data_IF_537355811787
#
_entry.id   IF_537355811787
#
_cell.length_a   1.000
_cell.length_b   1.000
_cell.length_c   1.000
_cell.angle_alpha   90.00
_cell.angle_beta   90.00
_cell.angle_gamma   90.00
#
_symmetry.space_group_name_H-M   'P 1'
#
loop_
_entity.id
_entity.type
_entity.pdbx_description
1 polymer ?
#
# COMPACT_ATOMS: atom_id res chain seq x y z
N UNK A 1 9.73 -17.31 18.26
CA UNK A 1 9.46 -15.84 18.10
C UNK A 1 10.71 -15.47 17.69
N UNK A 2 10.65 -14.80 17.02
CA UNK A 2 12.46 -13.20 16.99
C UNK A 2 11.99 -12.26 17.85
N UNK A 3 11.14 -12.17 19.03
CA UNK A 3 11.01 -11.42 20.55
C UNK A 3 11.52 -12.38 21.38
N UNK A 4 11.59 -13.68 21.34
CA UNK A 4 12.63 -14.45 22.17
C UNK A 4 14.36 -13.99 22.22
N UNK A 5 14.37 -13.15 21.41
CA UNK A 5 16.13 -12.93 21.33
C UNK A 5 16.09 -11.01 21.19
N UNK A 6 15.24 -10.47 22.11
CA UNK A 6 15.10 -9.55 21.81
C UNK A 6 15.12 -7.99 21.02
N UNK A 7 14.42 -8.82 19.95
CA UNK A 7 13.78 -7.78 19.01
C UNK A 7 12.37 -7.26 19.53
N UNK A 8 11.72 -5.94 19.54
CA UNK A 8 10.94 -5.57 19.91
C UNK A 8 9.72 -5.26 18.63
N UNK A 9 8.31 -5.55 19.02
CA UNK A 9 7.25 -5.62 18.01
C UNK A 9 6.60 -4.70 18.26
N UNK A 10 5.77 -4.16 17.57
CA UNK A 10 4.62 -3.58 18.04
C UNK A 10 3.42 -4.21 16.50
N UNK A 11 2.04 -3.36 16.44
CA UNK A 11 0.99 -3.47 15.48
C UNK A 11 1.05 -2.63 14.85
N UNK A 12 0.41 -2.53 13.77
CA UNK A 12 -0.01 -1.57 12.48
C UNK A 12 -1.24 -2.31 12.24
N UNK A 13 -2.29 -1.40 11.75
CA UNK A 13 -3.31 -2.00 10.53
C UNK A 13 -3.06 -1.29 9.36
N UNK A 14 -4.20 -2.00 8.47
CA UNK A 14 -4.44 -1.74 7.29
C UNK A 14 -5.83 -2.25 6.66
N UNK A 15 -6.50 -2.11 5.51
CA UNK A 15 -7.39 -2.64 5.43
C UNK A 15 -7.78 -3.50 3.76
N UNK A 16 -8.27 -4.42 2.94
CA UNK A 16 -8.72 -4.86 1.79
C UNK A 16 -9.69 -4.66 1.41
N UNK A 17 -10.18 -4.00 0.65
CA UNK A 17 -11.25 -4.05 -0.31
C UNK A 17 -12.13 -5.00 -0.57
N UNK A 18 -13.65 -5.20 -1.12
CA UNK A 18 -14.30 -6.43 -1.48
C UNK A 18 -13.74 -7.03 -2.98
N UNK A 19 -14.13 -8.31 -3.16
CA UNK A 19 -13.78 -8.55 -4.48
C UNK A 19 -15.29 -8.78 -5.50
N UNK A 20 -15.24 -8.15 -6.72
CA UNK A 20 -16.56 -7.87 -7.34
C UNK A 20 -16.32 -8.76 -8.42
N UNK A 21 -17.86 -9.91 -8.93
CA UNK A 21 -17.80 -10.51 -9.75
C UNK A 21 -18.04 -9.59 -11.32
N UNK A 22 -17.09 -9.56 -12.37
CA UNK A 22 -16.83 -8.86 -13.15
C UNK A 22 -18.65 -8.68 -14.36
N UNK A 23 -19.33 -10.01 -13.87
CA UNK A 23 -19.91 -10.35 -14.71
C UNK A 23 -21.45 -9.76 -14.58
N UNK A 24 -21.35 -9.55 -12.83
CA UNK A 24 -22.35 -8.55 -11.87
C UNK A 24 -22.40 -7.23 -12.33
N UNK A 25 -20.99 -6.58 -13.07
CA UNK A 25 -21.01 -5.03 -12.68
C UNK A 25 -21.47 -4.03 -14.61
N UNK A 26 -22.26 -3.41 -14.08
CA UNK A 26 -22.76 -2.46 -14.76
C UNK A 26 -22.29 -1.43 -15.41
N UNK A 27 -20.90 -1.82 -16.33
CA UNK A 27 -19.99 -0.80 -17.43
C UNK A 27 -20.68 0.13 -17.71
N UNK A 28 -21.83 0.59 -18.35
CA UNK A 28 -22.00 1.19 -19.05
C UNK A 28 -22.36 2.35 -17.89
N UNK A 29 -22.29 2.36 -16.69
CA UNK A 29 -22.42 3.44 -15.84
C UNK A 29 -21.02 3.68 -15.12
N UNK A 30 -20.03 2.92 -15.39
CA UNK A 30 -18.59 3.80 -15.00
C UNK A 30 -17.77 4.73 -16.39
N UNK A 31 -16.92 5.29 -15.77
CA UNK A 31 -16.17 5.30 -16.89
C UNK A 31 -14.61 4.75 -16.88
N UNK A 32 -14.32 4.11 -18.21
CA UNK A 32 -13.31 3.49 -18.69
C UNK A 32 -11.80 4.47 -18.58
N UNK A 33 -11.13 3.60 -17.87
CA UNK A 33 -9.77 4.10 -17.80
C UNK A 33 -8.53 3.25 -18.55
N UNK A 34 -8.41 3.67 -19.49
CA UNK A 34 -7.74 2.88 -20.94
C UNK A 34 -6.22 2.85 -20.39
N UNK A 35 -5.12 1.57 -20.39
CA UNK A 35 -4.21 1.60 -19.85
C UNK A 35 -3.24 2.37 -20.88
N UNK A 36 -2.01 3.44 -20.51
CA UNK A 36 -1.43 3.74 -21.49
C UNK A 36 -1.15 3.11 -23.32
N UNK A 37 -0.77 3.82 -24.23
CA UNK A 37 -0.62 3.45 -25.98
C UNK A 37 0.93 3.45 -25.89
N UNK A 38 1.36 4.41 -25.62
CA UNK A 38 2.74 4.72 -25.56
C UNK A 38 3.67 5.07 -24.32
N UNK A 39 3.55 3.66 -24.12
CA UNK A 39 4.63 3.69 -22.46
C UNK A 39 5.87 3.45 -22.94
N UNK A 40 6.83 3.84 -22.04
CA UNK A 40 8.00 3.54 -21.85
C UNK A 40 8.22 2.36 -20.76
N UNK A 41 8.96 1.56 -20.39
CA UNK A 41 9.27 0.52 -19.82
C UNK A 41 10.21 0.88 -18.49
N UNK A 42 10.19 0.70 -17.40
CA UNK A 42 11.16 1.00 -16.46
C UNK A 42 12.44 0.71 -15.99
N UNK A 43 12.66 -0.21 -17.28
CA UNK A 43 14.41 -0.65 -17.37
C UNK A 43 15.39 -0.29 -18.91
N UNK A 44 16.52 0.36 -18.57
CA UNK A 44 16.77 1.42 -20.11
C UNK A 44 17.55 0.58 -20.84
N UNK A 45 17.16 -1.16 -19.84
CA UNK A 45 18.15 -2.07 -21.20
C UNK A 45 17.27 -3.24 -21.39
N UNK A 46 17.52 -3.87 -22.52
CA UNK A 46 16.74 -5.06 -22.80
C UNK A 46 15.66 -4.67 -23.70
N UNK A 47 14.28 -5.94 -24.20
CA UNK A 47 13.72 -5.60 -25.18
C UNK A 47 12.06 -4.87 -24.57
N UNK A 48 11.39 -3.96 -24.99
CA UNK A 48 10.82 -3.37 -24.64
C UNK A 48 9.25 -4.72 -24.83
N UNK A 49 8.54 -4.87 -23.69
CA UNK A 49 7.74 -6.32 -23.46
C UNK A 49 6.28 -5.34 -23.48
N UNK A 50 5.60 -5.61 -24.71
CA UNK A 50 4.47 -5.49 -24.70
C UNK A 50 3.66 -6.50 -23.41
N UNK A 51 2.67 -6.09 -22.40
CA UNK A 51 1.71 -6.89 -21.99
C UNK A 51 0.18 -5.87 -22.56
N UNK A 52 -0.46 -6.92 -22.25
CA UNK A 52 -1.78 -6.12 -22.74
C UNK A 52 -2.43 -5.35 -21.58
N UNK A 53 -2.71 -4.64 -22.42
CA UNK A 53 -3.15 -3.51 -20.91
C UNK A 53 -5.03 -3.79 -21.01
N UNK A 54 -4.94 -3.96 -19.71
CA UNK A 54 -6.27 -3.98 -18.91
C UNK A 54 -6.81 -2.70 -18.12
N UNK A 55 -8.11 -1.99 -19.15
CA UNK A 55 -8.73 -1.28 -18.08
C UNK A 55 -9.12 -1.10 -16.95
N UNK A 56 -9.16 -0.27 -16.04
CA UNK A 56 -9.59 -0.25 -15.10
C UNK A 56 -11.26 0.79 -15.21
N UNK A 57 -11.73 1.22 -14.25
CA UNK A 57 -13.08 1.74 -14.24
C UNK A 57 -13.05 2.38 -13.23
N UNK A 58 -13.64 3.95 -13.65
CA UNK A 58 -13.87 4.22 -12.17
C UNK A 58 -15.88 5.10 -11.78
N UNK A 59 -15.98 4.82 -10.56
CA UNK A 59 -17.23 5.09 -10.22
C UNK A 59 -16.68 5.99 -9.37
N UNK A 60 -18.27 6.20 -8.56
CA UNK A 60 -18.02 7.40 -6.91
C UNK A 60 -19.03 6.69 -6.19
N UNK A 61 -18.71 7.04 -4.52
CA UNK A 61 -19.83 6.54 -3.61
C UNK A 61 -20.21 8.03 -3.75
N UNK A 62 -21.87 7.93 -3.26
CA UNK A 62 -22.94 8.92 -2.94
C UNK A 62 -23.28 9.18 -1.43
N UNK A 63 -24.19 10.00 -1.26
CA UNK A 63 -24.53 10.14 -0.45
C UNK A 63 -25.46 8.90 0.34
N UNK A 64 -26.21 8.42 -0.25
CA UNK A 64 -26.95 7.08 -0.15
C UNK A 64 -26.19 5.89 0.20
N UNK A 65 -25.17 5.87 0.20
CA UNK A 65 -23.68 4.92 0.01
C UNK A 65 -23.48 4.92 2.05
N UNK A 66 -23.22 6.31 1.47
CA UNK A 66 -22.21 7.42 2.99
C UNK A 66 -23.81 7.00 4.22
N UNK A 67 -24.89 7.01 3.78
CA UNK A 67 -25.68 7.11 5.31
C UNK A 67 -25.75 5.27 5.63
N UNK A 68 -25.87 4.69 5.08
CA UNK A 68 -25.72 2.99 4.77
C UNK A 68 -24.09 2.81 5.82
N UNK A 69 -23.00 3.11 5.09
CA UNK A 69 -21.94 3.19 5.97
C UNK A 69 -22.06 3.79 7.31
N UNK A 70 -22.66 5.31 7.61
CA UNK A 70 -22.37 6.02 9.01
C UNK A 70 -23.40 4.78 9.91
N UNK A 71 -24.50 4.21 9.06
CA UNK A 71 -25.44 3.92 10.09
C UNK A 71 -24.57 2.35 11.06
N UNK A 72 -23.36 1.57 10.13
CA UNK A 72 -23.23 0.34 10.40
C UNK A 72 -21.78 0.89 10.98
N UNK A 73 -21.36 1.85 11.55
CA UNK A 73 -19.93 2.95 12.05
C UNK A 73 -19.73 1.92 13.52
N UNK A 74 -20.74 1.73 14.50
CA UNK A 74 -20.81 1.15 15.82
C UNK A 74 -20.21 -0.42 15.16
N UNK A 75 -20.62 -0.88 14.81
CA UNK A 75 -20.48 -1.96 14.31
C UNK A 75 -18.91 -2.71 13.69
N UNK A 76 -18.23 -1.44 13.14
CA UNK A 76 -17.03 -1.87 12.86
C UNK A 76 -15.70 -2.08 13.94
N UNK A 77 -14.95 -2.73 13.40
CA UNK A 77 -13.69 -3.37 14.25
C UNK A 77 -12.87 -2.03 14.74
N UNK A 78 -12.52 -1.18 14.12
CA UNK A 78 -11.93 0.20 13.77
C UNK A 78 -12.62 1.38 14.48
N UNK A 79 -13.66 1.06 14.85
CA UNK A 79 -14.45 2.16 16.33
C UNK A 79 -14.82 1.65 16.97
N UNK A 80 -15.39 0.17 17.34
CA UNK A 80 -15.86 -0.41 18.38
C UNK A 80 -14.75 -0.82 19.49
N UNK A 81 -13.36 -0.61 19.30
CA UNK A 81 -12.45 -0.66 20.29
C UNK A 81 -11.69 -2.51 19.83
N UNK A 82 -12.39 -2.93 19.10
CA UNK A 82 -11.64 -4.24 19.04
C UNK A 82 -9.84 -3.91 18.02
N UNK A 83 -9.84 -2.92 17.15
CA UNK A 83 -8.39 -2.75 17.02
C UNK A 83 -7.96 -1.13 17.18
N UNK A 84 -7.14 -1.14 17.84
CA UNK A 84 -6.62 -0.29 18.59
C UNK A 84 -4.92 0.53 17.83
N UNK A 85 -4.75 -0.61 16.81
CA UNK A 85 -3.46 -0.16 15.91
C UNK A 85 -3.45 1.04 14.89
N UNK A 86 -1.93 1.95 14.99
CA UNK A 86 -2.23 2.69 13.94
C UNK A 86 -2.61 1.95 12.49
N UNK A 87 -3.15 2.98 11.91
CA UNK A 87 -3.38 2.68 10.20
C UNK A 87 -2.64 3.56 9.59
N UNK A 88 -2.96 3.12 7.89
CA UNK A 88 -2.34 4.17 7.05
C UNK A 88 -2.76 5.55 6.63
N UNK A 89 -2.07 6.49 6.87
CA UNK A 89 -2.68 8.00 6.52
C UNK A 89 -3.21 7.96 4.92
N UNK A 90 -2.72 7.67 4.45
CA UNK A 90 -2.56 7.61 2.76
C UNK A 90 -3.55 6.40 2.15
N UNK A 91 -4.24 5.60 2.66
CA UNK A 91 -4.72 4.36 2.40
C UNK A 91 -5.65 4.13 3.66
N UNK A 92 -6.74 5.02 3.85
CA UNK A 92 -7.70 5.01 4.80
C UNK A 92 -9.33 4.14 4.50
N UNK A 93 -9.44 3.72 5.04
CA UNK A 93 -10.93 2.90 4.76
C UNK A 93 -11.86 3.72 4.80
N UNK A 94 -12.89 3.01 3.62
CA UNK A 94 -14.09 3.91 3.52
C UNK A 94 -14.88 4.62 4.66
N UNK A 95 -14.70 4.35 5.78
CA UNK A 95 -15.82 4.49 6.68
C UNK A 95 -14.94 5.47 7.78
N UNK A 96 -13.28 5.29 7.85
CA UNK A 96 -11.94 6.56 8.36
C UNK A 96 -12.56 7.60 7.39
N UNK A 97 -12.57 7.42 6.05
CA UNK A 97 -12.98 8.72 5.27
C UNK A 97 -13.88 9.64 5.14
N UNK A 98 -15.12 8.85 5.67
CA UNK A 98 -16.41 9.01 5.85
C UNK A 98 -16.54 10.25 7.11
N UNK A 99 -15.64 9.65 8.49
CA UNK A 99 -15.05 10.51 9.99
C UNK A 99 -14.46 11.18 9.61
N UNK A 100 -13.33 11.49 8.96
CA UNK A 100 -12.41 12.44 8.46
C UNK A 100 -12.56 13.23 8.18
N UNK A 101 -13.66 13.07 6.50
CA UNK A 101 -13.96 14.27 5.50
C UNK A 101 -15.79 13.99 5.52
N UNK A 102 -16.48 14.43 6.80
CA UNK A 102 -17.64 14.69 6.81
C UNK A 102 -18.22 15.51 6.02
N UNK A 103 -18.04 16.58 5.46
CA UNK A 103 -18.87 17.43 3.72
C UNK A 103 -18.38 16.60 2.98
N UNK A 104 -17.14 15.32 2.46
CA UNK A 104 -17.50 15.41 0.95
C UNK A 104 -18.57 13.82 0.91
N UNK A 105 -19.44 14.40 0.29
CA UNK A 105 -20.45 13.52 -0.30
C UNK A 105 -20.31 12.96 -1.09
N UNK A 106 -18.46 12.33 -1.91
CA UNK A 106 -18.41 11.57 -3.12
C UNK A 106 -17.33 11.09 -2.85
N UNK A 107 -16.60 10.33 -2.75
CA UNK A 107 -15.28 9.69 -2.70
C UNK A 107 -15.22 8.54 -3.93
N UNK A 108 -13.74 8.91 -4.88
CA UNK A 108 -13.79 7.86 -5.89
C UNK A 108 -13.09 6.77 -5.77
N UNK A 109 -13.96 5.70 -6.32
CA UNK A 109 -13.76 4.24 -6.49
C UNK A 109 -12.49 4.30 -7.74
N UNK A 110 -12.61 3.46 -8.17
CA UNK A 110 -11.92 2.41 -8.95
C UNK A 110 -11.94 0.76 -9.19
N UNK A 111 -12.11 0.29 -9.98
CA UNK A 111 -12.90 -1.15 -10.73
C UNK A 111 -11.55 -1.29 -11.61
N UNK A 112 -10.69 -2.35 -10.34
CA UNK A 112 -9.53 -2.75 -11.19
C UNK A 112 -9.74 -4.32 -11.66
N UNK A 113 -9.18 -4.90 -12.36
CA UNK A 113 -9.22 -6.39 -12.84
C UNK A 113 -8.35 -7.35 -11.43
N UNK A 114 -8.21 -8.31 -11.34
CA UNK A 114 -7.25 -8.56 -10.16
C UNK A 114 -6.60 -9.69 -11.36
N UNK A 115 -7.00 -9.83 -12.18
CA UNK A 115 -6.41 -10.58 -13.62
C UNK A 115 -6.68 -10.98 -14.74
N UNK A 116 -5.74 -11.53 -16.06
CA UNK A 116 -6.47 -12.43 -17.08
C UNK A 116 -7.13 -13.13 -17.40
N UNK A 117 -7.42 -14.13 -16.49
CA UNK A 117 -7.84 -15.56 -16.25
C UNK A 117 -9.24 -15.73 -14.96
N UNK A 118 -9.16 -14.90 -14.76
CA UNK A 118 -10.29 -14.14 -13.78
C UNK A 118 -11.43 -13.22 -14.08
N UNK A 119 -12.41 -13.17 -13.04
CA UNK A 119 -13.66 -12.14 -13.04
C UNK A 119 -13.41 -11.79 -12.12
N UNK A 120 -12.68 -11.99 -11.55
CA UNK A 120 -12.27 -11.08 -9.53
C UNK A 120 -12.29 -9.70 -10.04
N UNK A 121 -12.56 -8.59 -9.76
CA UNK A 121 -12.22 -7.34 -9.77
C UNK A 121 -11.91 -6.51 -8.28
N UNK A 122 -11.21 -6.30 -8.49
CA UNK A 122 -10.84 -5.31 -7.15
C UNK A 122 -11.43 -4.01 -7.12
N UNK A 123 -12.15 -3.47 -5.78
CA UNK A 123 -12.74 -2.58 -5.95
C UNK A 123 -11.63 -0.68 -4.74
N UNK A 124 -11.06 -0.70 -5.69
CA UNK A 124 -10.03 0.66 -4.98
C UNK A 124 -10.35 1.47 -4.60
N UNK A 125 -10.27 1.98 -3.20
CA UNK A 125 -11.03 2.66 -2.60
C UNK A 125 -12.26 3.09 -1.42
N UNK A 126 -12.57 1.25 -1.74
CA UNK A 126 -13.81 0.67 -0.57
C UNK A 126 -13.23 0.16 0.09
N UNK A 127 -11.94 0.56 0.64
CA UNK A 127 -11.61 -0.75 1.63
C UNK A 127 -12.27 -0.60 3.11
N UNK A 128 -13.04 -1.67 3.59
CA UNK A 128 -14.11 -1.90 5.32
C UNK A 128 -13.44 -2.74 5.92
N UNK A 129 -13.80 -2.59 6.88
CA UNK A 129 -14.05 -3.62 8.15
C UNK A 129 -15.34 -3.96 8.97
N UNK A 130 -16.60 -3.05 8.04
CA UNK A 130 -18.23 -3.23 8.19
C UNK A 130 -18.55 -4.65 8.33
N UNK A 131 -19.34 -4.97 8.66
CA UNK A 131 -20.22 -6.18 8.55
C UNK A 131 -21.01 -6.51 7.24
N UNK A 132 -20.65 -7.78 6.61
CA UNK A 132 -21.19 -8.11 5.55
C UNK A 132 -22.26 -7.37 4.73
N UNK A 133 -23.28 -7.59 5.83
CA UNK A 133 -24.65 -7.09 5.29
C UNK A 133 -24.39 -5.27 5.05
N UNK A 134 -23.42 -4.32 5.83
CA UNK A 134 -23.63 -3.04 5.65
C UNK A 134 -23.12 -2.90 4.23
N UNK A 135 -21.80 -3.82 4.04
CA UNK A 135 -21.06 -3.65 2.88
C UNK A 135 -21.55 -4.09 1.76
N UNK A 136 -22.43 -4.67 1.77
CA UNK A 136 -23.22 -5.28 0.33
C UNK A 136 -24.30 -4.38 0.26
N UNK A 137 -24.72 -3.66 1.40
CA UNK A 137 -26.18 -2.91 0.78
C UNK A 137 -25.29 -0.91 0.69
N UNK A 138 -24.35 -0.93 1.06
CA UNK A 138 -23.86 0.41 0.59
C UNK A 138 -23.15 0.22 -0.73
N UNK A 139 -22.77 -0.85 -1.62
CA UNK A 139 -21.97 -1.56 -2.45
C UNK A 139 -23.47 -1.35 -3.48
N UNK A 140 -24.14 -1.62 -3.27
CA UNK A 140 -25.88 -2.18 -3.56
C UNK A 140 -26.50 -0.27 -4.32
N UNK A 141 -26.10 0.63 -3.30
CA UNK A 141 -26.66 2.00 -3.52
C UNK A 141 -25.47 2.77 -4.56
N UNK A 142 -24.10 2.18 -5.33
CA UNK A 142 -23.49 2.64 -6.38
C UNK A 142 -24.44 2.02 -7.45
N UNK A 143 -24.84 2.99 -8.36
CA UNK A 143 -25.43 2.40 -10.19
C UNK A 143 -24.63 1.62 -10.54
N UNK A 144 -23.57 1.89 -10.88
CA UNK A 144 -22.83 0.70 -11.43
C UNK A 144 -22.80 -0.70 -10.52
N UNK A 145 -22.84 -0.73 -9.61
CA UNK A 145 -22.50 -2.09 -8.59
C UNK A 145 -23.95 -2.70 -8.17
N UNK A 146 -25.50 -2.09 -8.68
CA UNK A 146 -26.53 -2.34 -7.94
C UNK A 146 -27.17 -3.56 -7.80
N UNK A 147 -26.42 -4.71 -8.47
CA UNK A 147 -26.89 -5.98 -8.88
C UNK A 147 -25.21 -6.38 -8.39
N UNK A 148 -24.16 -6.12 -7.71
CA UNK A 148 -23.24 -6.62 -7.99
C UNK A 148 -23.11 -8.03 -6.72
N UNK A 149 -22.48 -8.78 -7.24
CA UNK A 149 -22.33 -10.30 -6.66
C UNK A 149 -20.55 -9.98 -5.80
N UNK A 150 -20.50 -10.71 -4.83
CA UNK A 150 -19.48 -10.62 -4.03
C UNK A 150 -18.51 -11.47 -4.18
N UNK A 151 -17.49 -11.59 -4.26
CA UNK A 151 -16.25 -13.04 -4.23
C UNK A 151 -16.29 -13.44 -2.66
N UNK A 152 -15.21 -11.86 -2.36
CA UNK A 152 -14.60 -11.83 -0.73
C UNK A 152 -15.34 -10.21 0.04
N UNK A 153 -15.86 -10.28 0.80
CA UNK A 153 -16.14 -9.01 1.46
C UNK A 153 -14.63 -8.45 1.76
N UNK A 154 -14.73 -7.01 1.93
CA UNK A 154 -13.56 -5.93 2.56
C UNK A 154 -13.64 -6.82 4.22
N UNK A 155 -11.94 -6.37 4.66
CA UNK A 155 -11.50 -6.53 6.33
C UNK A 155 -10.59 -5.87 6.39
N UNK A 156 -10.81 -5.60 7.70
CA UNK A 156 -9.00 -5.35 8.15
C UNK A 156 -8.38 -6.47 8.56
N UNK A 157 -6.85 -5.73 8.62
CA UNK A 157 -5.78 -6.51 8.95
C UNK A 157 -5.05 -5.80 9.86
N UNK A 158 -4.60 -6.79 11.31
CA UNK A 158 -3.58 -6.11 11.68
C UNK A 158 -2.25 -7.21 11.26
N UNK A 159 -1.30 -5.95 11.61
CA UNK A 159 0.00 -6.93 11.49
C UNK A 159 1.32 -6.74 12.35
N UNK A 160 2.49 -7.24 12.56
CA UNK A 160 3.29 -7.44 13.69
C UNK A 160 4.11 -6.42 12.45
N UNK A 161 4.99 -5.22 12.93
CA UNK A 161 6.20 -4.37 12.42
C UNK A 161 7.13 -4.45 13.78
N UNK A 162 8.76 -4.36 12.94
CA UNK A 162 9.48 -4.86 14.05
C UNK A 162 10.24 -3.17 13.82
N UNK A 163 10.46 -2.13 15.03
CA UNK A 163 11.03 -0.87 14.81
C UNK A 163 12.16 -1.03 14.34
N UNK A 164 12.04 -0.13 13.19
CA UNK A 164 13.28 -0.01 11.74
C UNK A 164 14.54 0.55 12.81
N UNK A 165 14.48 1.18 14.16
CA UNK A 165 15.92 1.74 14.79
C UNK A 165 16.57 0.67 15.12
N UNK A 166 16.49 -0.44 15.40
CA UNK A 166 16.63 -1.58 15.46
C UNK A 166 17.76 -2.37 14.55
N UNK A 167 17.44 -1.81 13.15
CA UNK A 167 18.26 -1.71 11.70
C UNK A 167 19.49 -0.69 11.62
N UNK A 168 20.48 -1.16 11.32
CA UNK A 168 21.69 -0.81 10.83
C UNK A 168 21.01 -0.22 9.34
N UNK A 169 21.90 0.92 8.70
CA UNK A 169 21.24 1.25 7.44
C UNK A 169 21.67 0.19 6.28
N UNK A 170 22.07 -0.50 6.58
CA UNK A 170 21.97 -2.34 5.36
C UNK A 170 20.95 -2.86 5.70
N UNK A 171 19.95 -2.57 6.66
CA UNK A 171 19.16 -3.47 6.83
C UNK A 171 19.51 -4.45 7.84
N UNK A 172 20.39 -4.56 8.60
CA UNK A 172 20.77 -5.77 8.87
C UNK A 172 20.34 -5.84 10.91
N UNK A 173 20.11 -6.44 11.06
CA UNK A 173 19.67 -6.61 12.69
C UNK A 173 20.69 -6.25 13.41
N UNK A 174 20.34 -5.02 14.52
CA UNK A 174 21.63 -4.59 15.44
C UNK A 174 21.74 -5.99 16.67
N UNK A 175 21.05 -6.56 16.70
CA UNK A 175 21.01 -7.80 17.49
C UNK A 175 21.07 -9.19 16.93
N UNK A 176 20.77 -9.33 16.16
CA UNK A 176 21.14 -10.89 15.20
C UNK A 176 21.95 -10.70 14.07
N UNK A 177 23.13 -10.93 13.95
CA UNK A 177 23.80 -11.15 13.04
C UNK A 177 23.50 -11.88 11.59
N UNK A 178 23.87 -11.18 10.83
CA UNK A 178 23.05 -11.99 9.52
C UNK A 178 21.47 -12.29 9.17
N UNK A 179 21.09 -11.43 9.93
CA UNK A 179 19.18 -11.19 10.08
C UNK A 179 18.93 -9.77 9.53
N UNK A 180 18.25 -10.04 8.01
CA UNK A 180 18.07 -8.45 7.40
C UNK A 180 16.49 -8.67 7.42
N UNK A 181 15.94 -7.44 7.49
CA UNK A 181 14.12 -7.10 7.56
C UNK A 181 14.01 -5.96 6.17
N UNK A 182 12.86 -6.41 5.57
CA UNK A 182 12.95 -5.70 4.87
C UNK A 182 11.50 -5.29 3.94
N UNK A 183 10.60 -4.54 3.67
CA UNK A 183 9.36 -4.27 3.64
C UNK A 183 8.33 -3.94 4.76
N UNK A 184 7.40 -4.40 4.53
CA UNK A 184 5.80 -4.17 5.52
C UNK A 184 6.56 -4.28 7.04
N UNK A 185 7.21 -5.35 7.23
CA UNK A 185 7.65 -5.53 8.84
C UNK A 185 9.05 -4.66 9.22
N UNK A 186 9.41 -3.73 8.49
CA UNK A 186 9.91 -2.86 8.87
C UNK A 186 8.62 -1.30 9.17
N UNK A 187 7.63 -1.50 9.12
CA UNK A 187 6.64 -0.10 9.23
C UNK A 187 6.13 0.24 8.27
N UNK A 188 6.51 0.08 7.11
CA UNK A 188 6.36 0.47 5.68
C UNK A 188 5.28 0.59 4.96
N UNK A 189 4.76 0.85 4.17
CA UNK A 189 3.63 0.53 3.36
C UNK A 189 3.49 1.33 1.65
N UNK A 190 3.63 0.68 0.74
CA UNK A 190 3.93 0.60 -0.50
C UNK A 190 4.47 -0.84 -1.16
N UNK A 191 4.65 -0.71 -2.26
CA UNK A 191 5.25 -1.81 -3.11
C UNK A 191 6.61 -1.26 -3.25
N UNK A 192 6.94 0.01 -4.02
CA UNK A 192 8.14 0.77 -3.94
C UNK A 192 9.05 0.84 -2.63
N UNK A 193 8.74 1.39 -1.69
CA UNK A 193 9.13 1.13 -0.51
C UNK A 193 9.72 -0.56 -0.36
N UNK A 194 9.10 -1.92 -0.14
CA UNK A 194 9.49 -2.74 -0.16
C UNK A 194 10.26 -3.55 -0.71
N UNK A 195 10.19 -2.62 -2.56
CA UNK A 195 11.12 -3.34 -3.50
C UNK A 195 12.33 -2.67 -3.08
N UNK A 196 12.48 -1.50 -2.86
CA UNK A 196 13.79 -0.36 -2.50
C UNK A 196 14.71 -0.94 -1.29
N UNK A 197 13.80 -1.51 0.27
CA UNK A 197 14.38 -2.36 0.88
C UNK A 197 14.80 -3.42 0.64
N UNK A 198 13.87 -4.53 0.24
CA UNK A 198 14.42 -5.63 -0.07
C UNK A 198 15.65 -5.78 -1.11
N UNK A 199 15.67 -5.04 -2.36
CA UNK A 199 16.76 -4.35 -2.66
C UNK A 199 18.11 -4.31 -2.27
N UNK A 200 18.56 -3.66 -1.32
CA UNK A 200 19.21 -2.95 -0.38
C UNK A 200 19.51 -4.03 0.44
N UNK A 201 18.47 -4.77 1.36
CA UNK A 201 18.86 -6.11 2.17
C UNK A 201 19.38 -7.28 1.72
N UNK A 202 18.77 -7.63 0.16
CA UNK A 202 19.14 -8.85 -0.42
C UNK A 202 21.39 -8.34 -0.93
N UNK A 203 21.27 -7.43 -1.21
CA UNK A 203 22.63 -6.86 -1.88
C UNK A 203 23.67 -7.14 -0.67
N UNK A 204 23.28 -6.37 0.79
CA UNK A 204 23.62 -6.19 1.66
C UNK A 204 24.51 -7.83 2.30
N UNK A 205 22.98 -8.63 2.06
CA UNK A 205 22.96 -10.14 2.52
C UNK A 205 23.84 -10.93 1.77
N UNK A 206 23.85 -10.65 1.05
CA UNK A 206 24.93 -11.67 -0.25
C UNK A 206 26.68 -10.60 -0.27
N UNK A 207 26.79 -9.64 0.18
CA UNK A 207 28.00 -8.88 0.36
C UNK A 207 28.72 -9.50 1.86
N UNK A 208 27.86 -9.57 2.61
CA UNK A 208 28.05 -10.32 4.36
C UNK A 208 28.61 -11.56 4.00
N UNK A 209 27.78 -12.27 3.26
CA UNK A 209 28.32 -13.55 3.06
C UNK A 209 29.84 -13.87 2.08
N UNK A 210 29.71 -12.99 1.40
CA UNK A 210 31.39 -12.73 0.57
C UNK A 210 32.32 -12.47 0.93
N UNK A 211 32.34 -11.60 2.58
CA UNK A 211 33.04 -11.03 3.80
C UNK A 211 33.57 -9.42 2.81
N UNK A 212 32.09 -9.25 1.72
CA UNK A 212 32.60 -7.54 1.68
C UNK A 212 31.72 -6.24 2.93
N UNK A 213 32.10 -5.05 2.75
CA UNK A 213 31.95 -4.16 2.75
C UNK A 213 30.52 -3.91 2.86
N UNK A 214 29.67 -3.57 3.55
CA UNK A 214 27.71 -3.41 3.69
C UNK A 214 27.91 -1.79 2.45
N UNK A 215 26.72 -2.14 1.48
CA UNK A 215 26.40 -1.30 0.51
C UNK A 215 25.33 -0.35 1.26
N UNK A 216 25.78 0.99 1.88
CA UNK A 216 25.18 2.37 2.07
C UNK A 216 24.95 3.09 1.41
N UNK A 217 23.31 3.47 0.97
CA UNK A 217 22.80 5.02 0.07
C UNK A 217 22.61 6.19 0.81
N UNK A 218 23.25 6.74 0.68
CA UNK A 218 23.01 7.91 1.68
C UNK A 218 22.00 9.10 0.80
N UNK A 219 21.68 9.58 2.04
CA UNK A 219 20.26 10.44 1.69
C UNK A 219 20.47 11.52 0.48
N UNK A 220 22.05 12.08 0.07
CA UNK A 220 21.74 13.03 -1.52
C UNK A 220 21.82 12.22 -2.68
N UNK A 221 22.13 10.31 -2.47
CA UNK A 221 21.92 9.92 -3.59
C UNK A 221 21.10 9.15 -3.80
N UNK A 222 20.01 9.04 -2.94
CA UNK A 222 18.79 8.43 -3.65
C UNK A 222 17.53 8.29 -2.55
N UNK A 223 16.45 8.31 -3.02
CA UNK A 223 15.22 8.32 -2.15
C UNK A 223 15.25 7.11 -1.56
N UNK A 224 15.84 6.28 -1.69
CA UNK A 224 15.58 4.87 -1.10
C UNK A 224 16.62 4.77 -0.35
N UNK A 225 17.63 6.36 -0.20
CA UNK A 225 18.86 6.41 0.72
C UNK A 225 18.19 7.25 1.95
N UNK A 226 17.32 8.05 1.73
CA UNK A 226 16.46 9.10 2.23
C UNK A 226 15.34 7.79 3.19
N UNK A 227 14.67 7.04 2.76
CA UNK A 227 14.04 6.05 2.81
C UNK A 227 14.76 4.84 4.42
N UNK A 228 15.68 4.63 3.78
CA UNK A 228 16.52 3.80 4.74
C UNK A 228 17.07 4.44 6.21
N UNK A 229 17.42 5.73 6.00
CA UNK A 229 18.22 6.76 6.87
C UNK A 229 16.70 7.37 7.89
N UNK A 230 15.55 7.80 6.60
CA UNK A 230 14.21 7.65 8.16
C UNK A 230 13.77 6.75 8.88
N UNK A 231 14.11 5.53 8.35
CA UNK A 231 13.29 4.23 8.98
C UNK A 231 14.57 4.18 10.00
N UNK A 232 15.68 3.96 10.12
CA UNK A 232 16.94 3.40 11.17
C UNK A 232 17.32 4.43 11.83
N UNK A 233 16.92 5.93 11.86
CA UNK A 233 17.88 7.23 13.07
C UNK A 233 16.22 7.09 13.55
N UNK A 234 15.17 7.58 12.59
CA UNK A 234 13.79 8.46 13.42
C UNK A 234 12.78 7.20 13.77
N UNK A 235 12.88 5.97 13.08
CA UNK A 235 11.99 5.11 13.39
C UNK A 235 10.46 5.65 12.92
N UNK A 236 9.29 4.63 13.03
CA UNK A 236 7.76 4.94 12.38
C UNK A 236 6.91 4.90 13.93
N UNK A 237 5.79 5.82 14.05
CA UNK A 237 4.69 6.08 14.36
C UNK A 237 3.90 5.33 13.77
N UNK A 238 3.36 5.60 12.28
CA UNK A 238 2.10 5.45 11.54
C UNK A 238 3.33 4.44 10.02
N UNK A 239 2.50 3.64 9.09
CA UNK A 239 3.19 3.24 8.14
C UNK A 239 3.09 4.03 7.20
N UNK A 240 4.79 4.34 7.63
CA UNK A 240 5.78 4.86 6.44
C UNK A 240 5.07 4.89 4.84
N UNK A 241 5.34 5.83 4.29
CA UNK A 241 5.29 6.17 2.93
C UNK A 241 6.58 7.39 2.58
N UNK A 242 7.05 6.73 1.18
CA UNK A 242 8.24 8.14 0.66
C UNK A 242 7.53 8.75 -0.11
N UNK A 243 8.08 9.86 0.03
CA UNK A 243 7.34 11.22 -0.33
C UNK A 243 8.71 12.42 -1.00
N UNK A 244 8.46 13.00 -1.86
CA UNK A 244 9.44 13.83 -2.48
C UNK A 244 9.83 14.93 -1.09
N UNK A 245 8.64 15.18 -0.05
CA UNK A 245 8.84 16.09 0.31
C UNK A 245 10.03 15.79 1.78
N UNK A 246 10.15 14.64 2.11
CA UNK A 246 10.96 14.28 2.72
C UNK A 246 12.22 14.11 2.55
N UNK A 247 12.67 14.11 1.26
CA UNK A 247 14.15 14.77 0.76
C UNK A 247 14.62 15.96 0.55
N UNK A 248 15.84 15.88 1.42
CA UNK A 248 16.30 17.52 1.21
C UNK A 248 16.72 18.24 -0.06
N UNK A 249 17.67 16.56 -0.53
CA UNK A 249 18.53 17.15 -1.83
C UNK A 249 17.77 16.78 -2.98
N UNK A 250 16.23 17.37 -3.36
CA UNK A 250 15.24 17.35 -4.38
C UNK A 250 15.61 17.60 -5.50
N UNK A 251 17.01 18.60 -6.07
CA UNK A 251 17.47 19.16 -7.00
C UNK A 251 18.31 18.10 -6.84
N UNK A 252 18.75 17.16 -6.34
CA UNK A 252 19.98 16.25 -7.22
C UNK A 252 18.98 15.00 -7.45
N UNK A 253 17.94 14.72 -6.41
CA UNK A 253 17.29 13.50 -6.81
C UNK A 253 16.49 13.60 -7.55
N UNK A 254 16.46 13.37 -9.09
CA UNK A 254 15.56 14.03 -9.99
C UNK A 254 15.32 13.04 -10.52
N UNK A 255 14.16 12.60 -11.39
CA UNK A 255 13.92 11.60 -12.30
C UNK A 255 14.54 11.28 -13.78
N UNK A 256 15.41 12.70 -14.02
CA UNK A 256 15.65 12.72 -15.95
C UNK A 256 17.31 12.57 -15.23
N UNK A 257 17.89 12.39 -14.32
CA UNK A 257 19.43 12.23 -13.89
C UNK A 257 19.04 11.00 -13.62
N UNK A 258 18.43 9.74 -12.51
CA UNK A 258 18.46 8.50 -11.93
C UNK A 258 19.26 7.83 -12.68
N UNK A 259 19.78 7.57 -14.42
CA UNK A 259 20.33 6.47 -14.86
C UNK A 259 21.95 6.89 -14.51
N UNK A 260 22.22 8.21 -14.76
CA UNK A 260 23.68 8.94 -14.13
C UNK A 260 23.86 8.66 -12.93
N UNK A 261 22.70 8.36 -12.06
CA UNK A 261 23.43 8.66 -11.00
C UNK A 261 23.47 7.38 -10.31
N UNK A 262 22.80 6.36 -10.80
CA UNK A 262 22.74 5.05 -10.12
C UNK A 262 23.13 3.79 -11.25
N UNK A 263 23.86 4.46 -12.02
CA UNK A 263 24.92 3.79 -12.62
C UNK A 263 26.38 3.58 -12.30
#
# INVERSE_FOLDING_TARGET
SITRHGITSERMKTGTPVRIDRRSVHFEDMEPQPGETDYHQFSFFGPQRKLPQLPCWTCNTNEEVHEVLRSGLADSPLFNGQIQSTGPRYCPSIETKLVTFPDKNSHPLFLEPEGTDTNEMYLNGFSSSMPWEIQLEAIHKIPALRDAKIYRPGYAIEYDYFDPTQLKHSLESKIIEGLFFAGQVNGTTGYEEAGGQGTVAGINAALLCSGNEPFIMNRDESYIGVLIDDLTTKGVDEPYRMFTSRAEYRILLRQDDADARLT
#
